data_IF_803356338253
#
_entry.id   IF_803356338253
#
_cell.length_a   1.000
_cell.length_b   1.000
_cell.length_c   1.000
_cell.angle_alpha   90.00
_cell.angle_beta   90.00
_cell.angle_gamma   90.00
#
_symmetry.space_group_name_H-M   'P 1'
#
loop_
_entity.id
_entity.type
_entity.pdbx_description
1 polymer ?
#
# COMPACT_ATOMS: atom_id res chain seq x y z
N UNK A 1 -3.47 -20.44 -9.26
CA UNK A 1 -1.85 -20.55 -9.62
C UNK A 1 -1.03 -20.97 -8.33
N UNK A 2 -1.40 -20.84 -7.25
CA UNK A 2 -0.63 -21.04 -6.33
C UNK A 2 -0.56 -22.99 -6.32
N UNK A 3 -0.79 -24.01 -7.12
CA UNK A 3 -1.14 -24.97 -6.90
C UNK A 3 0.30 -25.63 -8.10
N UNK A 4 0.43 -25.05 -8.81
CA UNK A 4 1.45 -25.46 -9.79
C UNK A 4 3.24 -25.34 -8.93
N UNK A 5 2.96 -23.56 -8.03
CA UNK A 5 4.22 -23.84 -7.09
C UNK A 5 4.79 -24.95 -6.28
N UNK A 6 3.32 -25.27 -5.59
CA UNK A 6 3.73 -26.74 -4.73
C UNK A 6 3.79 -27.95 -5.66
N UNK A 7 3.59 -28.18 -6.80
CA UNK A 7 3.37 -29.47 -7.56
C UNK A 7 5.09 -29.79 -8.04
N UNK A 8 5.48 -28.75 -8.33
CA UNK A 8 6.88 -28.72 -9.62
C UNK A 8 8.31 -28.48 -7.96
N UNK A 9 8.09 -27.15 -7.47
CA UNK A 9 9.00 -26.57 -7.00
C UNK A 9 8.67 -26.53 -5.21
N UNK A 10 8.19 -26.47 -4.47
CA UNK A 10 7.82 -26.31 -3.44
C UNK A 10 7.34 -27.41 -2.68
N UNK A 11 7.76 -27.91 -1.91
CA UNK A 11 7.21 -29.43 -0.79
C UNK A 11 6.52 -28.41 -0.13
N UNK A 12 6.71 -27.31 0.62
CA UNK A 12 5.74 -26.99 1.86
C UNK A 12 5.26 -25.61 1.59
N UNK A 13 4.28 -25.00 1.58
CA UNK A 13 4.11 -23.68 1.53
C UNK A 13 4.90 -22.53 2.18
N UNK A 14 5.29 -22.62 3.31
CA UNK A 14 6.35 -22.12 3.94
C UNK A 14 7.50 -21.89 3.61
N UNK A 15 8.50 -22.45 2.46
CA UNK A 15 9.28 -22.77 1.60
C UNK A 15 9.37 -21.81 0.40
N UNK A 16 7.88 -21.15 -0.03
CA UNK A 16 7.74 -20.73 -0.81
C UNK A 16 8.44 -19.04 -0.88
N UNK A 17 8.96 -18.80 -1.68
CA UNK A 17 9.63 -17.42 -1.55
C UNK A 17 8.40 -15.94 -1.52
N UNK A 18 8.41 -14.91 -0.90
CA UNK A 18 7.51 -13.78 -1.28
C UNK A 18 6.99 -13.62 -2.18
N UNK A 19 8.21 -13.30 -3.33
CA UNK A 19 8.15 -12.62 -4.53
C UNK A 19 7.11 -13.36 -5.56
N UNK A 20 7.74 -14.92 -5.44
CA UNK A 20 6.74 -16.01 -6.08
C UNK A 20 5.18 -15.93 -5.89
N UNK A 21 5.33 -16.02 -4.45
CA UNK A 21 4.24 -16.62 -3.45
C UNK A 21 3.22 -14.88 -3.90
N UNK A 22 3.31 -14.01 -3.66
CA UNK A 22 2.58 -12.76 -4.15
C UNK A 22 2.28 -13.01 -5.34
N UNK A 23 3.11 -13.00 -6.38
CA UNK A 23 2.75 -13.01 -8.15
C UNK A 23 1.56 -13.97 -8.46
N UNK A 24 1.57 -15.22 -7.48
CA UNK A 24 0.63 -16.18 -7.64
C UNK A 24 -0.59 -16.09 -6.88
N UNK A 25 -0.68 -15.06 -6.74
CA UNK A 25 -2.07 -14.79 -5.80
C UNK A 25 -2.76 -14.43 -7.25
N UNK A 26 -4.56 -14.28 -6.82
CA UNK A 26 -5.46 -13.81 -7.59
C UNK A 26 -5.55 -12.34 -7.40
N UNK A 27 -5.67 -11.51 -8.14
CA UNK A 27 -5.40 -10.59 -8.28
C UNK A 27 -7.11 -9.92 -7.33
N UNK A 28 -6.46 -8.75 -6.43
CA UNK A 28 -8.35 -8.08 -6.21
C UNK A 28 -9.36 -7.52 -7.24
N UNK A 29 -10.25 -7.51 -6.92
CA UNK A 29 -11.25 -6.83 -8.14
C UNK A 29 -10.47 -5.09 -8.56
N UNK A 30 -10.09 -4.67 -9.57
CA UNK A 30 -9.49 -3.30 -9.47
C UNK A 30 -8.00 -3.11 -9.04
N UNK A 31 -7.47 -4.05 -8.59
CA UNK A 31 -6.42 -4.45 -8.26
C UNK A 31 -5.08 -4.97 -8.96
N UNK A 32 -4.30 -4.83 -9.29
CA UNK A 32 -2.99 -5.58 -10.12
C UNK A 32 -2.37 -6.83 -9.27
N UNK A 33 -2.61 -6.85 -7.87
CA UNK A 33 -2.00 -7.02 -6.83
C UNK A 33 -3.20 -8.23 -6.18
N UNK A 34 -2.55 -9.42 -5.81
CA UNK A 34 -3.16 -10.06 -4.99
C UNK A 34 -3.21 -9.51 -2.95
N UNK A 35 -4.02 -10.16 -2.68
CA UNK A 35 -4.23 -9.63 -0.89
C UNK A 35 -3.19 -9.60 -0.42
N UNK A 36 -2.14 -10.26 -0.53
CA UNK A 36 -0.98 -10.76 0.41
C UNK A 36 0.03 -9.07 0.14
N UNK A 37 0.60 -9.23 -1.16
CA UNK A 37 0.99 -8.29 -1.35
C UNK A 37 0.51 -6.62 -1.63
N UNK A 38 -0.75 -6.45 -1.79
CA UNK A 38 -1.70 -5.39 -1.90
C UNK A 38 -1.33 -4.86 -0.42
N UNK A 39 -1.64 -5.90 0.40
CA UNK A 39 -1.38 -5.15 1.49
C UNK A 39 -0.03 -5.05 2.35
N UNK A 40 1.40 -5.43 2.07
CA UNK A 40 2.79 -5.54 2.47
C UNK A 40 2.96 -4.02 1.44
N UNK A 41 2.24 -3.64 0.37
CA UNK A 41 2.65 -2.77 -0.81
C UNK A 41 1.95 -1.56 0.38
N UNK A 42 0.90 -1.66 0.74
CA UNK A 42 0.02 -0.55 1.52
C UNK A 42 0.83 -0.25 3.03
N UNK A 43 1.49 -1.13 3.25
CA UNK A 43 1.84 -1.08 4.96
C UNK A 43 3.64 -0.29 4.44
N UNK A 44 4.20 -0.08 3.32
CA UNK A 44 5.35 0.51 2.97
C UNK A 44 5.18 1.90 2.74
N UNK A 45 4.21 2.23 1.81
CA UNK A 45 3.54 3.30 1.25
C UNK A 45 2.94 4.32 2.33
N UNK A 46 2.04 3.67 3.14
CA UNK A 46 1.88 4.24 4.58
C UNK A 46 3.16 4.78 5.40
N UNK A 47 4.05 3.99 5.75
CA UNK A 47 5.41 4.42 6.46
C UNK A 47 6.35 5.64 5.65
N UNK A 48 6.19 5.31 4.21
CA UNK A 48 7.00 6.25 3.13
C UNK A 48 6.06 7.67 3.95
N UNK A 49 4.63 7.83 3.85
CA UNK A 49 3.74 8.90 3.65
C UNK A 49 4.17 9.61 5.23
N UNK A 50 3.90 8.74 6.18
CA UNK A 50 3.88 9.28 7.64
C UNK A 50 5.63 9.89 8.20
N UNK A 51 6.79 8.95 7.73
CA UNK A 51 8.09 8.15 7.82
C UNK A 51 8.84 9.94 7.16
N UNK A 52 7.92 10.41 6.38
CA UNK A 52 8.48 11.50 5.13
C UNK A 52 8.60 12.72 5.87
N UNK A 53 9.23 13.60 6.79
CA UNK A 53 8.82 15.34 7.59
C UNK A 53 8.21 15.76 5.70
N UNK A 54 8.72 15.68 5.06
CA UNK A 54 8.97 16.77 3.90
C UNK A 54 7.99 16.24 2.34
N UNK A 55 6.95 15.18 3.11
CA UNK A 55 5.96 14.91 2.33
C UNK A 55 5.38 15.60 2.15
N UNK A 56 4.32 16.57 0.56
CA UNK A 56 3.75 17.46 0.27
C UNK A 56 2.22 17.42 1.14
N UNK A 57 1.80 16.85 1.22
CA UNK A 57 1.05 16.94 2.29
C UNK A 57 0.74 17.42 3.92
N UNK A 58 2.03 17.70 4.31
CA UNK A 58 2.29 17.95 5.36
C UNK A 58 1.99 19.54 5.80
N UNK A 59 1.25 19.62 6.00
CA UNK A 59 1.52 21.22 6.65
C UNK A 59 1.87 21.47 8.14
N UNK A 60 2.37 23.08 7.88
CA UNK A 60 2.98 23.58 9.17
C UNK A 60 4.40 23.16 9.84
N UNK A 61 5.05 22.33 9.22
CA UNK A 61 6.43 21.73 9.49
C UNK A 61 7.68 22.68 8.36
N UNK A 62 8.69 22.64 8.69
CA UNK A 62 9.30 23.18 8.48
C UNK A 62 9.74 22.77 6.78
N UNK A 63 9.96 23.47 5.71
CA UNK A 63 9.74 22.87 4.60
C UNK A 63 8.69 22.62 3.79
N UNK A 64 7.21 22.60 5.04
CA UNK A 64 6.02 22.82 4.15
C UNK A 64 5.90 23.82 3.09
N UNK A 65 5.18 23.37 1.80
CA UNK A 65 4.49 24.04 1.03
C UNK A 65 3.76 25.19 1.37
N UNK A 66 3.58 25.98 0.52
CA UNK A 66 2.83 27.45 1.13
C UNK A 66 1.76 27.10 0.15
N UNK A 67 0.53 27.25 0.72
CA UNK A 67 -1.11 26.75 0.16
C UNK A 67 -1.21 27.49 -1.57
N UNK A 68 -0.74 28.55 -2.07
CA UNK A 68 -0.45 29.16 -3.27
C UNK A 68 0.89 28.55 -4.12
N UNK A 69 1.60 27.42 -3.63
CA UNK A 69 2.56 26.80 -4.32
C UNK A 69 1.68 25.32 -5.05
N UNK A 70 1.01 24.94 -3.89
CA UNK A 70 0.12 23.52 -4.78
C UNK A 70 -1.40 23.99 -5.22
N UNK A 71 -1.08 23.59 -6.78
CA UNK A 71 -3.00 23.73 -7.45
C UNK A 71 -3.02 23.04 -6.95
N UNK A 72 -4.63 22.42 -6.46
CA UNK A 72 -5.48 21.37 -5.54
C UNK A 72 -6.12 20.32 -7.03
N UNK A 73 -5.01 20.86 -8.07
CA UNK A 73 -5.43 19.68 -9.38
C UNK A 73 -4.10 18.65 -9.41
N UNK A 74 -3.17 19.16 -8.91
CA UNK A 74 -2.04 18.71 -8.94
C UNK A 74 -1.43 17.63 -7.97
N UNK A 75 -2.49 16.97 -7.46
CA UNK A 75 -2.61 15.77 -6.34
C UNK A 75 -1.43 14.71 -6.98
N UNK A 76 -0.16 14.61 -6.28
CA UNK A 76 0.66 13.60 -7.23
C UNK A 76 -0.36 12.08 -6.88
N UNK A 77 -0.46 11.07 -7.50
CA UNK A 77 -1.34 10.14 -6.82
C UNK A 77 -0.98 9.09 -5.76
N UNK A 78 0.33 8.99 -5.28
CA UNK A 78 1.01 8.23 -4.61
C UNK A 78 0.55 7.50 -3.23
N UNK A 79 -0.88 8.07 -2.99
CA UNK A 79 -1.58 7.42 -1.91
C UNK A 79 -2.57 7.00 -2.07
N UNK A 80 -3.67 7.07 -3.46
CA UNK A 80 -4.93 7.05 -3.49
C UNK A 80 -4.55 5.33 -3.47
N UNK A 81 -6.12 5.37 -2.46
CA UNK A 81 -7.00 4.36 -1.99
C UNK A 81 -6.56 3.06 -1.73
N UNK A 82 -5.78 2.17 -0.76
CA UNK A 82 -5.39 1.21 -1.12
C UNK A 82 -6.60 0.70 0.65
N UNK A 83 -7.72 1.10 0.56
CA UNK A 83 -8.60 1.35 1.55
C UNK A 83 -9.52 -0.06 1.83
N UNK A 84 -8.81 -1.05 1.50
CA UNK A 84 -9.72 -2.59 2.69
C UNK A 84 -8.69 -3.59 2.29
N UNK A 85 -7.41 -3.66 2.14
CA UNK A 85 -6.77 -4.94 1.92
C UNK A 85 -6.01 -5.54 2.93
N UNK A 86 -5.97 -5.21 4.25
CA UNK A 86 -5.33 -6.03 4.64
C UNK A 86 -6.41 -6.26 6.16
N UNK A 87 -6.94 -7.17 6.16
CA UNK A 87 -7.57 -8.31 6.98
C UNK A 87 -8.46 -8.07 7.11
N UNK A 88 -9.45 -8.82 7.86
CA UNK A 88 -11.09 -9.09 8.26
C UNK A 88 -10.61 -8.74 9.76
N UNK A 89 -10.20 -7.48 10.27
CA UNK A 89 -10.35 -7.10 11.00
C UNK A 89 -10.30 -5.09 10.82
N UNK A 90 -11.53 -4.64 10.92
CA UNK A 90 -11.88 -3.24 11.16
C UNK A 90 -11.85 -2.19 10.56
N UNK A 91 -12.55 -0.91 9.86
CA UNK A 91 -12.12 -0.01 9.13
C UNK A 91 -10.92 0.65 9.75
N UNK A 92 -9.61 1.08 9.15
CA UNK A 92 -9.24 1.78 9.33
C UNK A 92 -9.86 3.40 9.26
N UNK A 93 -9.74 4.14 10.23
CA UNK A 93 -10.80 5.81 9.94
C UNK A 93 -9.96 6.00 8.70
N UNK A 94 -10.32 6.92 8.27
CA UNK A 94 -9.86 7.53 6.41
C UNK A 94 -9.10 7.93 6.89
N UNK A 95 -8.04 7.51 6.28
CA UNK A 95 -6.25 8.19 5.93
C UNK A 95 -6.19 9.52 5.21
N UNK A 96 -7.47 9.94 4.83
CA UNK A 96 -7.13 11.59 4.57
C UNK A 96 -7.24 12.50 5.83
N UNK A 97 -7.70 12.07 7.45
CA UNK A 97 -7.65 12.85 8.45
C UNK A 97 -7.44 12.17 9.35
N UNK A 98 -5.82 12.38 9.44
CA UNK A 98 -4.72 12.32 10.46
C UNK A 98 -4.34 13.46 10.55
N UNK A 99 -4.31 14.47 10.64
CA UNK A 99 -3.17 15.75 10.41
C UNK A 99 -3.55 16.10 12.47
N UNK A 100 -2.67 15.47 12.74
CA UNK A 100 -2.46 16.20 14.48
C UNK A 100 -0.82 16.75 14.12
#
# INVERSE_FOLDING_TARGET
MSHILRAFYYRNVLDIDLYSGGLSEKAINGSQMGETFACIVRDAFKRLKFGDRFYYEHENQSGSFTQGAFNGNTAPVVIMCLKSVCSGTQETPDLSVDTR
#
